data_IF_804914397592
#
_entry.id   IF_804914397592
#
_cell.length_a   1.000
_cell.length_b   1.000
_cell.length_c   1.000
_cell.angle_alpha   90.00
_cell.angle_beta   90.00
_cell.angle_gamma   90.00
#
_symmetry.space_group_name_H-M   'P 1'
#
loop_
_entity.id
_entity.type
_entity.pdbx_description
1 polymer ?
#
# COMPACT_ATOMS: atom_id res chain seq x y z
N UNK A 1 -6.60 54.63 18.68
CA UNK A 1 -6.29 54.20 18.00
C UNK A 1 -6.48 52.60 17.07
N UNK A 2 -7.16 52.14 16.03
CA UNK A 2 -7.52 51.41 15.28
C UNK A 2 -6.91 51.30 14.67
N UNK A 3 -6.19 50.14 13.89
CA UNK A 3 -6.11 49.77 12.85
C UNK A 3 -6.13 48.48 12.44
N UNK A 4 -7.48 48.33 11.58
CA UNK A 4 -8.24 46.69 11.11
C UNK A 4 -6.96 46.91 9.67
N UNK A 5 -7.10 45.87 9.75
CA UNK A 5 -5.90 45.29 8.36
C UNK A 5 -7.09 43.99 7.69
N UNK A 6 -7.70 44.29 6.50
CA UNK A 6 -8.56 43.75 6.03
C UNK A 6 -7.89 42.48 5.06
N UNK A 7 -8.93 41.22 4.63
CA UNK A 7 -8.82 39.99 3.77
C UNK A 7 -8.29 40.05 2.33
N UNK A 8 -7.41 39.58 1.93
CA UNK A 8 -7.56 39.34 0.32
C UNK A 8 -7.56 37.88 0.17
N UNK A 9 -7.97 36.99 0.28
CA UNK A 9 -7.74 35.62 -0.44
C UNK A 9 -8.00 35.04 -1.64
N UNK A 10 -6.41 34.94 -2.81
CA UNK A 10 -6.42 34.61 -4.16
C UNK A 10 -6.08 33.11 -4.33
N UNK A 11 -7.05 32.56 -4.55
CA UNK A 11 -7.33 31.09 -5.05
C UNK A 11 -7.22 31.10 -6.75
N UNK A 12 -6.03 30.92 -7.33
CA UNK A 12 -5.94 30.66 -8.17
C UNK A 12 -5.87 29.01 -8.78
N UNK A 13 -7.30 28.77 -9.76
CA UNK A 13 -8.08 27.84 -10.65
C UNK A 13 -6.40 26.56 -10.57
N UNK A 14 -6.87 25.54 -11.14
CA UNK A 14 -6.27 24.40 -11.73
C UNK A 14 -6.97 24.12 -12.73
N UNK A 15 -6.68 24.27 -13.97
CA UNK A 15 -7.39 24.13 -15.07
C UNK A 15 -7.40 22.10 -15.08
N UNK A 16 -8.81 21.84 -15.32
CA UNK A 16 -9.33 20.85 -15.24
C UNK A 16 -8.84 20.41 -16.90
N UNK A 17 -7.76 19.49 -17.68
CA UNK A 17 -7.78 19.05 -18.53
C UNK A 17 -8.70 17.78 -18.63
N UNK A 18 -9.87 17.83 -19.61
CA UNK A 18 -10.94 16.66 -20.02
C UNK A 18 -10.30 15.89 -21.09
N UNK A 19 -9.96 14.94 -21.45
CA UNK A 19 -9.35 13.56 -22.10
C UNK A 19 -10.26 14.10 -23.47
N UNK A 20 -9.68 14.14 -24.63
CA UNK A 20 -9.66 14.06 -25.99
C UNK A 20 -10.19 13.10 -26.48
N UNK A 21 -11.15 12.18 -26.76
CA UNK A 21 -11.71 11.58 -27.48
C UNK A 21 -11.15 11.33 -28.75
N UNK A 22 -9.75 10.05 -29.20
CA UNK A 22 -9.06 10.24 -30.99
C UNK A 22 -9.92 8.58 -31.18
N UNK A 23 -10.70 8.70 -32.11
CA UNK A 23 -11.28 7.98 -32.90
C UNK A 23 -10.13 6.85 -33.52
N UNK A 24 -10.14 5.36 -33.33
CA UNK A 24 -9.63 4.12 -33.89
C UNK A 24 -10.12 4.62 -35.49
N UNK A 25 -9.11 4.24 -36.05
CA UNK A 25 -8.90 4.06 -37.63
C UNK A 25 -7.65 3.15 -37.94
N UNK A 26 -8.05 2.16 -38.13
CA UNK A 26 -8.37 1.43 -39.17
C UNK A 26 -6.33 1.36 -40.41
N UNK A 27 -5.73 0.62 -40.37
CA UNK A 27 -5.38 -0.38 -41.52
C UNK A 27 -4.90 0.24 -42.63
N UNK A 28 -3.65 -0.08 -42.81
CA UNK A 28 -3.06 -0.08 -44.10
C UNK A 28 -1.84 1.04 -43.94
N UNK A 29 -0.44 0.67 -44.51
CA UNK A 29 0.18 0.35 -45.76
C UNK A 29 1.41 0.06 -45.02
N UNK A 30 2.21 -1.52 -45.44
CA UNK A 30 3.41 -1.66 -46.05
C UNK A 30 4.00 -1.25 -47.29
N UNK A 31 4.47 -0.19 -47.03
CA UNK A 31 5.01 0.35 -48.75
C UNK A 31 6.42 0.33 -48.10
N UNK A 32 7.24 -0.83 -48.98
CA UNK A 32 8.45 -1.04 -49.26
C UNK A 32 8.73 0.05 -50.22
N UNK A 33 9.82 1.11 -49.48
CA UNK A 33 10.36 1.95 -50.80
C UNK A 33 11.89 1.08 -50.43
N UNK A 34 12.45 0.42 -51.85
CA UNK A 34 13.84 0.43 -51.99
C UNK A 34 14.00 1.64 -52.49
N UNK A 35 15.25 2.41 -51.63
CA UNK A 35 16.55 3.03 -53.15
C UNK A 35 17.46 3.10 -52.52
N UNK A 36 18.64 2.92 -52.63
CA UNK A 36 20.32 2.96 -53.03
C UNK A 36 20.97 4.16 -52.36
N UNK A 37 21.72 3.49 -51.44
CA UNK A 37 23.44 4.48 -51.22
C UNK A 37 23.02 6.04 -50.79
N UNK A 38 23.43 5.29 -49.26
CA UNK A 38 23.83 6.67 -48.07
C UNK A 38 25.38 6.16 -47.49
N UNK A 39 26.42 6.36 -48.15
CA UNK A 39 27.63 6.12 -47.69
C UNK A 39 27.82 5.99 -45.94
N UNK A 40 29.02 5.32 -45.62
CA UNK A 40 29.52 5.20 -44.09
C UNK A 40 29.30 6.84 -43.79
N UNK A 41 28.91 7.34 -42.64
CA UNK A 41 28.94 9.07 -42.22
C UNK A 41 28.73 9.06 -41.03
N UNK A 42 30.31 8.61 -40.33
CA UNK A 42 30.08 8.26 -38.29
C UNK A 42 29.49 10.02 -38.14
N UNK A 43 28.55 10.26 -37.52
CA UNK A 43 27.99 11.15 -36.62
C UNK A 43 26.88 10.55 -35.39
N UNK A 44 27.15 10.45 -34.65
CA UNK A 44 26.28 10.64 -33.35
C UNK A 44 24.45 9.30 -33.88
N UNK A 45 25.13 8.33 -33.29
CA UNK A 45 24.37 7.40 -33.40
C UNK A 45 23.76 7.51 -31.32
N UNK A 46 22.68 7.95 -31.57
CA UNK A 46 21.52 8.47 -30.75
C UNK A 46 20.78 7.17 -30.79
N UNK A 47 21.06 6.05 -30.44
CA UNK A 47 20.55 4.18 -30.97
C UNK A 47 19.51 4.03 -30.26
N UNK A 48 18.05 4.53 -30.81
CA UNK A 48 16.90 3.63 -30.78
C UNK A 48 17.45 2.34 -30.99
N UNK A 49 17.73 1.65 -29.35
CA UNK A 49 17.51 0.69 -29.52
C UNK A 49 16.34 -0.64 -30.08
N UNK A 50 16.91 -1.18 -30.35
CA UNK A 50 16.19 -2.38 -31.60
C UNK A 50 16.02 -3.26 -30.30
N UNK A 51 14.62 -3.44 -29.90
CA UNK A 51 13.93 -4.36 -28.85
C UNK A 51 14.33 -5.57 -29.43
N UNK A 52 15.57 -6.01 -28.37
CA UNK A 52 15.36 -7.96 -28.35
C UNK A 52 14.19 -8.25 -27.57
N UNK A 53 13.38 -8.77 -28.15
CA UNK A 53 11.85 -9.26 -27.59
C UNK A 53 12.12 -9.50 -25.83
N UNK A 54 13.20 -10.24 -25.78
CA UNK A 54 13.37 -10.43 -23.96
C UNK A 54 15.21 -11.18 -24.27
N UNK A 55 15.78 -10.14 -23.92
CA UNK A 55 17.37 -10.83 -23.77
C UNK A 55 17.44 -10.63 -22.32
N UNK A 56 18.12 -11.33 -22.24
CA UNK A 56 18.85 -11.76 -20.32
C UNK A 56 19.26 -10.76 -19.56
N UNK A 57 20.28 -9.73 -20.82
CA UNK A 57 21.44 -8.46 -20.47
C UNK A 57 20.47 -7.21 -20.22
N UNK A 58 18.88 -6.98 -20.58
CA UNK A 58 18.41 -6.21 -20.53
C UNK A 58 17.28 -6.23 -19.39
N UNK A 59 17.04 -6.73 -18.61
CA UNK A 59 16.25 -6.93 -17.68
C UNK A 59 16.60 -6.21 -16.54
N UNK A 60 15.72 -5.20 -16.33
CA UNK A 60 15.69 -3.83 -15.29
C UNK A 60 14.24 -4.20 -14.45
N UNK A 61 14.83 -3.63 -13.31
CA UNK A 61 13.65 -3.39 -12.56
C UNK A 61 12.67 -2.13 -13.12
N UNK A 62 11.15 -2.17 -12.32
CA UNK A 62 10.85 -0.97 -13.61
C UNK A 62 10.81 0.73 -12.45
N UNK A 63 11.37 0.47 -11.78
CA UNK A 63 12.29 1.30 -10.50
C UNK A 63 13.99 1.14 -10.31
N UNK A 64 14.60 2.02 -10.79
CA UNK A 64 16.40 1.72 -9.88
C UNK A 64 15.82 1.76 -8.74
N UNK A 65 16.89 0.43 -8.60
CA UNK A 65 17.79 0.23 -7.10
C UNK A 65 18.02 1.64 -6.82
N UNK A 66 17.75 1.65 -5.49
CA UNK A 66 18.14 3.05 -4.39
C UNK A 66 20.39 2.25 -3.87
N UNK A 67 20.88 3.03 -4.38
CA UNK A 67 22.35 2.54 -4.12
C UNK A 67 22.72 3.14 -2.82
N UNK A 68 23.34 1.69 -2.00
CA UNK A 68 23.76 1.80 -0.38
C UNK A 68 24.42 2.24 -0.93
N UNK A 69 25.08 3.92 0.52
CA UNK A 69 25.70 4.72 0.71
C UNK A 69 27.00 3.94 1.56
N UNK A 70 27.68 4.07 0.59
CA UNK A 70 29.42 3.80 0.85
C UNK A 70 30.03 4.44 2.26
N UNK A 71 30.52 4.55 3.46
CA UNK A 71 30.65 5.60 4.48
C UNK A 71 32.01 5.37 4.15
N UNK A 72 32.81 6.55 4.55
CA UNK A 72 34.23 6.69 4.62
C UNK A 72 35.11 6.40 3.47
N UNK A 73 34.29 6.75 2.33
CA UNK A 73 35.25 6.57 0.87
C UNK A 73 35.31 8.07 -0.07
N UNK A 74 36.45 8.85 0.68
CA UNK A 74 36.35 10.41 0.06
C UNK A 74 35.31 11.34 0.35
N UNK A 75 35.96 12.44 0.02
CA UNK A 75 35.08 13.70 0.56
C UNK A 75 34.24 13.86 -0.28
N UNK A 76 33.80 13.62 -1.88
CA UNK A 76 33.26 14.28 -3.01
C UNK A 76 31.55 12.99 -2.22
N UNK A 77 31.97 11.72 -1.44
CA UNK A 77 30.68 10.84 -1.10
C UNK A 77 30.21 11.18 0.01
N UNK A 78 30.15 12.39 0.77
CA UNK A 78 29.42 13.40 1.41
C UNK A 78 29.71 12.74 2.99
N UNK A 79 29.64 11.67 3.45
CA UNK A 79 30.30 10.72 4.33
C UNK A 79 31.68 10.44 4.62
N UNK A 80 32.78 10.94 3.94
CA UNK A 80 34.10 10.78 4.18
C UNK A 80 34.66 10.31 5.39
N UNK A 81 34.77 12.20 5.96
CA UNK A 81 35.97 12.00 6.99
C UNK A 81 35.34 11.67 8.31
N UNK A 82 33.93 11.64 8.83
CA UNK A 82 33.77 10.72 10.00
C UNK A 82 32.23 10.00 9.90
N UNK A 83 32.55 9.36 8.88
CA UNK A 83 31.05 8.38 8.21
C UNK A 83 29.93 9.02 9.12
N UNK A 84 29.75 9.68 9.17
CA UNK A 84 28.45 10.85 9.94
C UNK A 84 28.01 9.98 10.98
N UNK A 85 29.39 10.37 11.90
CA UNK A 85 29.04 9.58 13.40
C UNK A 85 29.88 10.96 14.13
N UNK A 86 29.87 11.77 13.50
CA UNK A 86 30.55 13.01 14.20
C UNK A 86 32.03 12.66 14.28
N UNK A 87 32.36 14.03 16.00
CA UNK A 87 34.03 13.48 16.30
C UNK A 87 33.91 13.21 17.47
N UNK A 88 35.00 13.40 18.30
CA UNK A 88 35.67 12.86 19.48
C UNK A 88 34.58 12.38 20.82
N UNK A 89 33.24 11.91 20.58
CA UNK A 89 32.42 11.66 21.29
C UNK A 89 31.85 9.80 21.47
N UNK A 90 31.50 9.77 22.39
CA UNK A 90 31.20 8.46 22.91
C UNK A 90 30.58 7.63 21.23
N UNK A 91 29.32 8.18 21.25
CA UNK A 91 28.99 7.51 19.38
C UNK A 91 29.75 7.74 18.45
N UNK A 92 31.61 8.04 18.31
CA UNK A 92 31.65 7.99 17.38
C UNK A 92 32.84 7.05 17.91
N UNK A 93 33.30 6.21 18.71
CA UNK A 93 34.16 5.43 19.07
C UNK A 93 33.34 3.77 19.62
N UNK A 94 32.11 4.41 20.08
CA UNK A 94 31.50 2.76 21.05
C UNK A 94 29.98 3.19 20.47
N UNK A 95 28.99 2.12 21.23
CA UNK A 95 27.36 2.23 21.33
C UNK A 95 26.97 2.46 22.28
N UNK A 96 25.32 2.92 22.45
CA UNK A 96 24.81 3.35 23.82
C UNK A 96 23.79 2.08 23.82
N UNK A 97 23.67 1.79 25.11
CA UNK A 97 21.90 0.91 24.58
C UNK A 97 20.56 1.39 24.50
N UNK A 98 20.32 1.38 23.82
CA UNK A 98 19.15 1.64 23.41
C UNK A 98 18.08 2.52 24.18
N UNK A 99 17.44 3.13 24.84
CA UNK A 99 16.71 4.26 25.99
C UNK A 99 17.23 4.18 27.16
N UNK A 100 18.69 4.55 27.08
CA UNK A 100 19.54 5.48 27.85
C UNK A 100 19.20 7.14 28.27
N UNK A 101 18.83 7.75 29.12
CA UNK A 101 18.55 8.79 29.04
C UNK A 101 19.39 10.04 30.02
N UNK A 102 20.88 9.18 29.66
CA UNK A 102 21.83 9.95 30.58
C UNK A 102 22.38 10.06 31.68
N UNK A 103 21.62 8.97 32.35
CA UNK A 103 21.65 9.26 33.98
C UNK A 103 19.99 8.85 34.31
N UNK A 104 19.09 9.64 33.64
CA UNK A 104 18.05 9.79 34.15
C UNK A 104 17.25 8.84 34.54
N UNK A 105 16.30 8.68 35.63
CA UNK A 105 15.34 7.67 35.14
C UNK A 105 14.73 7.06 34.15
N UNK A 106 14.55 6.07 33.56
CA UNK A 106 14.20 5.99 31.82
C UNK A 106 12.70 5.81 32.07
N UNK A 107 12.17 6.17 31.00
CA UNK A 107 10.28 6.75 31.03
C UNK A 107 9.48 5.32 31.81
N UNK A 108 10.15 4.40 30.75
CA UNK A 108 9.44 2.69 31.26
C UNK A 108 9.99 2.25 32.87
N UNK A 109 10.46 3.04 33.96
CA UNK A 109 10.31 3.16 35.00
C UNK A 109 9.51 4.35 35.90
N UNK A 110 9.44 5.36 35.14
CA UNK A 110 8.70 6.56 35.98
C UNK A 110 7.38 6.62 35.19
N UNK A 111 6.92 6.29 34.56
CA UNK A 111 5.44 5.61 34.01
C UNK A 111 5.18 3.99 35.03
N UNK A 112 3.74 4.02 35.68
CA UNK A 112 3.19 3.06 36.59
C UNK A 112 2.92 2.07 35.55
N UNK A 113 3.06 0.87 35.71
CA UNK A 113 2.52 0.15 34.61
C UNK A 113 0.75 -0.41 34.88
N UNK A 114 0.03 -0.37 33.67
CA UNK A 114 -1.30 -0.08 33.77
C UNK A 114 -2.00 -1.40 33.49
N UNK A 115 -3.18 -2.00 34.50
CA UNK A 115 -3.77 -3.43 34.00
C UNK A 115 -3.02 -4.32 33.81
N UNK A 116 -3.55 -5.51 33.25
CA UNK A 116 -3.21 -6.46 32.84
C UNK A 116 -3.73 -7.28 31.75
N UNK A 117 -2.82 -7.90 31.16
CA UNK A 117 -3.97 -8.96 29.56
C UNK A 117 -3.79 -9.99 29.94
N UNK A 118 -5.27 -10.16 29.54
CA UNK A 118 -6.28 -11.06 29.79
C UNK A 118 -5.52 -12.11 29.13
N UNK A 119 -5.13 -13.29 29.57
CA UNK A 119 -4.82 -14.76 29.08
C UNK A 119 -5.76 -15.76 28.14
N UNK A 120 -7.24 -15.50 28.49
CA UNK A 120 -8.51 -16.07 28.03
C UNK A 120 -9.18 -15.53 27.45
N UNK A 121 -8.75 -14.33 26.88
CA UNK A 121 -9.37 -13.33 26.20
C UNK A 121 -9.40 -14.00 24.78
N UNK A 122 -10.91 -14.26 24.26
CA UNK A 122 -11.14 -14.90 22.90
C UNK A 122 -11.08 -13.91 22.34
N UNK A 123 -10.57 -13.94 20.62
CA UNK A 123 -10.21 -13.22 19.67
C UNK A 123 -10.83 -13.55 18.38
N UNK A 124 -12.26 -12.76 18.00
CA UNK A 124 -13.02 -13.48 17.02
C UNK A 124 -12.70 -12.57 16.20
N UNK A 125 -12.54 -13.17 14.71
CA UNK A 125 -12.18 -12.77 13.83
C UNK A 125 -13.61 -11.91 12.83
N UNK A 126 -13.10 -10.39 12.95
CA UNK A 126 -14.49 -9.31 12.07
C UNK A 126 -14.97 -9.78 10.78
N UNK A 127 -16.41 -10.00 10.82
CA UNK A 127 -16.61 -10.01 9.09
C UNK A 127 -17.55 -9.08 8.94
N UNK A 128 -17.94 -8.24 7.92
CA UNK A 128 -18.40 -7.42 7.71
C UNK A 128 -19.66 -8.04 6.44
N UNK A 129 -21.15 -7.65 7.21
CA UNK A 129 -22.36 -7.97 5.98
C UNK A 129 -22.00 -7.48 4.53
N UNK A 130 -21.73 -6.07 4.32
CA UNK A 130 -21.49 -5.58 2.87
C UNK A 130 -20.37 -6.27 2.24
N UNK A 131 -19.36 -7.08 3.27
CA UNK A 131 -18.71 -8.27 2.30
C UNK A 131 -19.29 -9.01 2.22
N UNK A 132 -19.81 -9.97 3.01
CA UNK A 132 -20.88 -11.30 2.36
C UNK A 132 -21.69 -10.78 1.02
N UNK A 133 -22.76 -9.80 1.07
CA UNK A 133 -23.13 -9.41 -0.01
C UNK A 133 -22.31 -9.10 -1.14
N UNK A 134 -21.22 -8.49 -1.00
CA UNK A 134 -19.96 -8.53 -2.26
C UNK A 134 -20.11 -9.86 -2.39
N UNK A 135 -19.94 -10.85 -2.12
CA UNK A 135 -19.63 -12.06 -2.61
C UNK A 135 -20.18 -12.92 -3.43
N UNK A 136 -21.40 -12.83 -2.86
CA UNK A 136 -23.40 -13.14 -3.02
C UNK A 136 -23.19 -12.75 -4.63
N UNK A 137 -23.18 -11.93 -4.75
CA UNK A 137 -22.81 -10.52 -5.58
C UNK A 137 -21.94 -11.11 -6.72
N UNK A 138 -20.75 -11.69 -6.04
CA UNK A 138 -19.72 -12.12 -7.25
C UNK A 138 -20.12 -13.85 -7.76
N UNK A 139 -21.10 -14.19 -7.30
CA UNK A 139 -21.56 -15.72 -7.37
C UNK A 139 -20.52 -16.82 -6.70
N UNK A 140 -20.18 -16.52 -5.21
CA UNK A 140 -19.21 -17.51 -4.91
C UNK A 140 -19.37 -17.49 -3.50
N UNK A 141 -21.07 -17.09 -3.24
CA UNK A 141 -21.70 -17.95 -2.12
C UNK A 141 -23.02 -18.04 -2.75
N UNK A 142 -23.30 -18.84 -1.92
CA UNK A 142 -24.90 -18.71 -2.64
C UNK A 142 -25.35 -18.58 -1.39
N UNK A 143 -27.04 -17.67 -1.69
CA UNK A 143 -27.53 -17.40 -0.49
C UNK A 143 -28.28 -18.15 0.18
N UNK A 144 -28.74 -19.38 -0.47
CA UNK A 144 -29.97 -20.31 -0.06
C UNK A 144 -29.47 -21.16 1.02
N UNK A 145 -27.61 -21.53 0.69
CA UNK A 145 -26.98 -22.32 1.61
C UNK A 145 -26.76 -21.81 2.73
N UNK A 146 -26.15 -22.18 4.01
CA UNK A 146 -26.01 -22.53 5.04
C UNK A 146 -24.39 -21.81 5.01
N UNK A 147 -24.24 -20.48 5.11
CA UNK A 147 -22.99 -19.99 5.08
C UNK A 147 -22.11 -20.23 6.58
N UNK A 148 -21.41 -21.36 6.58
CA UNK A 148 -20.66 -22.22 7.48
C UNK A 148 -18.97 -20.78 7.81
N UNK A 149 -18.48 -21.16 8.92
CA UNK A 149 -17.19 -20.56 8.89
C UNK A 149 -16.18 -21.14 7.76
N UNK A 150 -16.51 -22.30 7.53
CA UNK A 150 -15.78 -23.21 5.89
C UNK A 150 -15.89 -22.48 5.12
N UNK A 151 -16.93 -21.95 4.30
CA UNK A 151 -17.33 -21.52 3.36
C UNK A 151 -16.95 -20.15 3.30
N UNK A 152 -16.88 -19.28 4.49
CA UNK A 152 -16.14 -17.34 4.59
C UNK A 152 -14.81 -18.06 4.68
N UNK A 153 -14.03 -19.10 4.90
CA UNK A 153 -12.89 -19.48 4.84
C UNK A 153 -12.47 -19.38 3.27
N UNK A 154 -12.99 -20.22 2.46
CA UNK A 154 -12.81 -20.73 1.01
C UNK A 154 -12.83 -19.45 0.21
N UNK A 155 -13.49 -18.84 0.60
CA UNK A 155 -14.17 -17.67 -0.56
C UNK A 155 -13.67 -16.63 0.03
N UNK A 156 -12.90 -16.21 0.66
CA UNK A 156 -11.63 -15.63 1.17
C UNK A 156 -12.18 -14.10 2.39
N UNK A 157 -13.73 -14.55 2.60
CA UNK A 157 -14.32 -13.50 3.44
C UNK A 157 -13.29 -13.37 4.75
N UNK A 158 -13.20 -14.45 5.12
CA UNK A 158 -12.15 -13.98 6.33
C UNK A 158 -10.61 -14.80 6.06
N UNK A 159 -9.35 -14.21 6.55
CA UNK A 159 -8.29 -14.40 6.95
C UNK A 159 -7.96 -16.44 6.64
N UNK A 160 -7.06 -16.07 6.48
CA UNK A 160 -6.56 -17.74 6.42
C UNK A 160 -6.39 -18.80 7.77
N UNK A 161 -6.09 -17.67 8.64
CA UNK A 161 -5.86 -18.22 10.18
C UNK A 161 -6.79 -17.56 10.87
N UNK A 162 -7.78 -18.45 11.71
CA UNK A 162 -9.12 -18.10 12.48
C UNK A 162 -8.64 -18.91 13.67
N UNK A 163 -8.70 -17.65 14.82
CA UNK A 163 -8.13 -18.33 16.00
C UNK A 163 -9.29 -18.69 16.96
N UNK A 164 -10.40 -17.81 17.64
CA UNK A 164 -11.58 -18.59 18.06
C UNK A 164 -13.10 -18.45 17.79
N UNK A 165 -13.21 -17.89 16.29
CA UNK A 165 -14.31 -17.76 15.60
C UNK A 165 -14.65 -16.78 14.98
N UNK A 166 -15.68 -16.31 14.70
CA UNK A 166 -15.90 -15.41 13.50
C UNK A 166 -17.09 -14.62 14.28
N UNK A 167 -16.93 -13.34 14.03
CA UNK A 167 -18.05 -12.77 14.90
C UNK A 167 -18.47 -11.93 13.35
N UNK A 168 -19.91 -11.96 13.03
CA UNK A 168 -20.50 -10.92 12.05
C UNK A 168 -20.59 -9.01 12.90
N UNK A 169 -20.39 -8.68 11.96
CA UNK A 169 -20.61 -6.72 12.26
C UNK A 169 -21.39 -6.30 10.54
N UNK A 170 -22.35 -5.94 11.62
CA UNK A 170 -23.46 -4.46 10.71
C UNK A 170 -22.78 -3.62 9.66
N UNK A 171 -21.58 -3.67 9.06
CA UNK A 171 -21.02 -2.62 8.13
C UNK A 171 -21.35 -3.16 6.98
N UNK A 172 -22.12 -2.37 6.26
CA UNK A 172 -22.93 -2.47 5.07
C UNK A 172 -23.84 -3.33 4.90
N UNK A 173 -24.67 -3.36 6.26
CA UNK A 173 -25.99 -4.09 6.06
C UNK A 173 -27.23 -3.47 4.84
N UNK A 174 -26.99 -2.42 4.70
CA UNK A 174 -27.74 -1.60 3.48
C UNK A 174 -27.78 -2.53 1.60
N UNK A 175 -26.77 -3.23 1.89
CA UNK A 175 -26.66 -3.99 0.80
C UNK A 175 -27.68 -5.71 0.42
N UNK A 176 -27.59 -6.00 1.39
CA UNK A 176 -28.04 -7.02 1.82
C UNK A 176 -29.42 -6.84 1.13
N UNK A 177 -29.77 -7.99 0.39
CA UNK A 177 -31.26 -7.74 -0.05
C UNK A 177 -32.02 -8.87 -0.13
N UNK A 178 -31.37 -10.33 0.20
CA UNK A 178 -32.34 -11.42 0.29
C UNK A 178 -31.77 -12.28 1.25
N UNK A 179 -32.71 -12.83 2.36
CA UNK A 179 -32.58 -13.75 2.97
C UNK A 179 -31.20 -14.79 3.22
N UNK A 180 -30.50 -14.06 4.46
CA UNK A 180 -29.26 -15.13 4.63
C UNK A 180 -28.89 -16.17 5.53
N UNK A 181 -29.32 -17.77 5.46
CA UNK A 181 -29.10 -18.03 6.64
C UNK A 181 -27.26 -17.92 7.13
N UNK A 182 -26.77 -17.82 8.64
CA UNK A 182 -25.21 -17.64 8.87
C UNK A 182 -25.18 -18.67 9.94
N UNK A 183 -24.15 -19.26 10.21
CA UNK A 183 -23.63 -20.12 11.33
C UNK A 183 -21.97 -18.78 11.79
N UNK A 184 -22.45 -18.30 13.03
CA UNK A 184 -21.62 -17.90 13.24
C UNK A 184 -21.41 -18.03 15.28
N UNK A 185 -20.36 -18.08 15.51
CA UNK A 185 -19.61 -17.99 17.13
C UNK A 185 -20.25 -16.38 17.79
N UNK A 186 -20.38 -15.58 17.48
CA UNK A 186 -21.04 -14.58 17.54
C UNK A 186 -21.34 -13.35 16.94
N UNK A 187 -22.46 -12.22 16.90
CA UNK A 187 -22.78 -11.45 16.02
C UNK A 187 -22.82 -10.07 17.19
N UNK A 188 -22.59 -9.01 16.86
CA UNK A 188 -23.56 -7.76 17.13
C UNK A 188 -25.14 -7.45 17.03
N UNK A 189 -25.66 -7.54 18.15
CA UNK A 189 -26.83 -7.13 18.38
C UNK A 189 -28.00 -6.24 17.44
N UNK A 190 -27.13 -5.72 16.81
CA UNK A 190 -27.51 -4.51 15.81
C UNK A 190 -28.07 -5.22 14.38
N UNK A 191 -27.82 -6.35 14.43
CA UNK A 191 -27.69 -7.12 13.34
C UNK A 191 -29.14 -7.82 13.08
N UNK A 192 -29.77 -8.62 14.15
CA UNK A 192 -30.72 -9.19 14.18
C UNK A 192 -32.51 -8.99 13.51
N UNK A 193 -32.13 -7.42 13.96
CA UNK A 193 -33.59 -6.24 13.46
C UNK A 193 -33.45 -6.30 12.46
N UNK A 194 -32.81 -6.17 10.87
CA UNK A 194 -32.85 -5.91 9.66
C UNK A 194 -34.02 -6.62 9.03
N UNK A 195 -34.20 -6.13 8.40
CA UNK A 195 -35.59 -6.53 7.76
C UNK A 195 -35.08 -7.09 6.58
N UNK A 196 -35.44 -8.77 6.87
CA UNK A 196 -35.16 -10.06 6.14
C UNK A 196 -36.04 -9.90 4.53
#
# INVERSE_FOLDING_TARGET
MIRRRLLSSLLSSIPLSTPKTTSISTFTAIQTFKDSNFSNGASGFMGFRAYSLLSLNDLRDNVPRKQKTRKGRGIGSGKGKTAGRGHKGQKARGTMKFGFEGGQTPMRRRLPKRGFKNPFSLTFQPVGLGKIAKLINAGKIDSHELITMKTLKDTGAIGKQIKDGVRLMGRGAEKIQWPIHLEEHSYFPNISRLPT
#
